data_IF_259880642223
#
_entry.id   IF_259880642223
#
_cell.length_a   1.000
_cell.length_b   1.000
_cell.length_c   1.000
_cell.angle_alpha   90.00
_cell.angle_beta   90.00
_cell.angle_gamma   90.00
#
_symmetry.space_group_name_H-M   'P 1'
#
loop_
_entity.id
_entity.type
_entity.pdbx_description
1 polymer ?
#
# COMPACT_ATOMS: atom_id res chain seq x y z
N UNK A 1 -24.70 0.12 -2.97
CA UNK A 1 -24.10 1.06 -3.73
C UNK A 1 -23.41 0.21 -4.47
N UNK A 2 -22.74 0.30 -5.60
CA UNK A 2 -21.71 -0.30 -6.41
C UNK A 2 -20.89 -0.04 -6.55
N UNK A 3 -19.74 -1.04 -7.24
CA UNK A 3 -18.14 -0.51 -6.59
C UNK A 3 -17.66 0.51 -7.76
N UNK A 4 -18.59 1.00 -8.59
CA UNK A 4 -19.13 1.91 -9.59
C UNK A 4 -18.70 3.58 -8.96
N UNK A 5 -19.64 3.36 -8.34
CA UNK A 5 -20.62 4.54 -7.48
C UNK A 5 -19.67 4.75 -6.62
N UNK A 6 -18.49 3.86 -5.81
CA UNK A 6 -17.36 4.07 -4.90
C UNK A 6 -16.23 4.57 -5.50
N UNK A 7 -15.96 4.01 -6.43
CA UNK A 7 -14.73 4.06 -7.53
C UNK A 7 -15.01 6.02 -7.69
N UNK A 8 -16.37 6.07 -8.69
CA UNK A 8 -16.32 7.73 -8.85
C UNK A 8 -16.76 8.48 -7.36
N UNK A 9 -16.93 8.03 -6.38
CA UNK A 9 -16.83 8.97 -5.50
C UNK A 9 -15.37 8.73 -4.92
N UNK A 10 -14.26 8.08 -4.84
CA UNK A 10 -12.94 8.10 -4.76
C UNK A 10 -12.13 9.53 -5.92
N UNK A 11 -12.93 8.98 -7.12
CA UNK A 11 -12.42 9.92 -8.14
C UNK A 11 -12.52 11.63 -7.55
N UNK A 12 -13.81 11.68 -7.47
CA UNK A 12 -14.03 12.96 -6.92
C UNK A 12 -13.60 13.37 -5.81
N UNK A 13 -13.57 12.80 -4.63
CA UNK A 13 -12.71 12.80 -3.23
C UNK A 13 -11.19 13.50 -4.26
N UNK A 14 -10.78 12.35 -4.85
CA UNK A 14 -9.11 13.04 -5.17
C UNK A 14 -8.91 14.45 -6.11
N UNK A 15 -9.63 15.21 -6.80
CA UNK A 15 -9.57 16.08 -7.53
C UNK A 15 -10.15 17.23 -6.07
N UNK A 16 -11.28 17.00 -5.56
CA UNK A 16 -11.61 18.26 -4.48
C UNK A 16 -10.38 18.10 -3.47
N UNK A 17 -9.98 16.77 -3.14
CA UNK A 17 -8.39 16.77 -2.33
C UNK A 17 -7.45 17.88 -2.96
N UNK A 18 -7.18 17.56 -3.95
CA UNK A 18 -5.79 17.93 -4.85
C UNK A 18 -6.27 19.49 -4.83
N UNK A 19 -7.39 19.81 -5.28
CA UNK A 19 -7.54 21.16 -5.37
C UNK A 19 -7.38 21.83 -3.76
N UNK A 20 -8.02 21.42 -2.75
CA UNK A 20 -8.25 21.92 -1.23
C UNK A 20 -6.63 22.25 -0.87
N UNK A 21 -6.17 20.87 -0.56
CA UNK A 21 -4.28 20.79 -0.16
C UNK A 21 -3.26 20.25 -1.03
N UNK A 22 -3.37 20.29 -2.18
CA UNK A 22 -2.26 20.40 -3.31
C UNK A 22 -2.35 21.28 -4.17
N UNK A 23 -3.36 22.61 -4.01
CA UNK A 23 -3.28 23.90 -5.21
C UNK A 23 -3.40 22.85 -6.48
N UNK A 24 -4.01 21.84 -6.46
CA UNK A 24 -4.24 21.53 -7.92
C UNK A 24 -3.61 21.06 -8.64
N UNK A 25 -2.16 20.95 -8.48
CA UNK A 25 -0.93 20.91 -8.99
C UNK A 25 -0.86 19.32 -9.36
N UNK A 26 -1.43 18.19 -8.51
CA UNK A 26 -1.51 16.65 -8.99
C UNK A 26 -1.75 16.55 -10.01
N UNK A 27 -1.38 15.65 -10.96
CA UNK A 27 -2.18 15.32 -12.41
C UNK A 27 -2.77 14.19 -12.53
N UNK A 28 -3.76 14.27 -13.28
CA UNK A 28 -4.36 12.76 -13.01
C UNK A 28 -4.46 11.56 -12.92
N UNK A 29 -4.62 10.62 -12.04
CA UNK A 29 -4.55 9.51 -11.32
C UNK A 29 -5.86 8.41 -12.18
N UNK A 30 -4.79 7.04 -12.38
CA UNK A 30 -6.83 5.58 -12.14
C UNK A 30 -6.77 5.71 -10.61
N UNK A 31 -7.98 5.69 -10.28
CA UNK A 31 -8.61 5.02 -8.94
C UNK A 31 -8.59 3.53 -9.03
N UNK A 32 -8.48 3.29 -8.30
CA UNK A 32 -8.94 1.51 -7.99
C UNK A 32 -9.19 1.29 -6.64
N UNK A 33 -10.05 0.64 -6.52
CA UNK A 33 -10.66 -0.80 -5.31
C UNK A 33 -10.09 -2.18 -5.67
N UNK A 34 -8.90 -2.51 -5.45
CA UNK A 34 -8.37 -3.72 -5.32
C UNK A 34 -8.37 -4.20 -3.95
N UNK A 35 -8.06 -5.89 -3.79
CA UNK A 35 -7.77 -6.14 -2.74
C UNK A 35 -6.22 -5.99 -2.32
N UNK A 36 -6.17 -5.12 -1.17
CA UNK A 36 -4.41 -5.00 -0.62
C UNK A 36 -4.42 -5.76 0.86
N UNK A 37 -4.29 -6.82 0.60
CA UNK A 37 -3.74 -7.10 2.09
C UNK A 37 -2.95 -6.62 2.93
N UNK A 38 -2.89 -5.97 4.06
CA UNK A 38 -1.91 -5.54 5.24
C UNK A 38 -2.11 -4.17 4.43
N UNK A 39 -2.27 -3.74 3.87
CA UNK A 39 -2.61 -1.86 3.20
C UNK A 39 -3.83 -1.58 3.00
N UNK A 40 -3.69 0.07 4.02
CA UNK A 40 -4.89 0.59 3.41
C UNK A 40 -5.03 1.41 2.32
N UNK A 41 -4.21 1.18 1.38
CA UNK A 41 -3.95 1.65 -0.27
C UNK A 41 -2.46 1.77 -0.86
N UNK A 42 -2.20 1.61 -1.94
CA UNK A 42 -0.91 1.92 -2.16
C UNK A 42 -0.65 3.16 -3.61
N UNK A 43 0.30 3.22 -4.00
CA UNK A 43 0.31 4.21 -4.89
C UNK A 43 1.19 3.53 -6.26
N UNK A 44 1.28 3.37 -7.46
CA UNK A 44 2.55 3.13 -8.47
C UNK A 44 3.36 4.41 -8.85
N UNK A 45 4.60 3.66 -8.70
CA UNK A 45 5.26 5.10 -8.94
C UNK A 45 5.92 4.83 -10.61
N UNK A 46 5.56 3.89 -11.42
CA UNK A 46 5.36 3.68 -12.68
C UNK A 46 4.14 3.74 -13.49
N UNK A 47 4.09 4.38 -14.62
CA UNK A 47 3.05 3.77 -15.21
C UNK A 47 1.97 2.99 -15.37
N UNK A 48 1.10 2.37 -14.44
CA UNK A 48 0.34 1.18 -14.32
C UNK A 48 -0.61 1.53 -15.25
N UNK A 49 -1.41 2.27 -16.13
CA UNK A 49 -2.17 2.51 -16.89
C UNK A 49 -2.24 3.06 -18.33
N UNK A 50 -2.44 2.73 -19.46
CA UNK A 50 -2.10 3.27 -20.78
C UNK A 50 -3.39 3.32 -21.50
N UNK A 51 -3.29 4.68 -22.14
CA UNK A 51 -4.38 5.17 -22.78
C UNK A 51 -3.47 5.40 -24.37
N UNK A 52 -4.05 4.37 -25.52
CA UNK A 52 -2.94 5.10 -26.62
C UNK A 52 -1.03 5.46 -25.72
N UNK A 53 -0.56 5.88 -26.42
CA UNK A 53 0.91 6.79 -26.06
C UNK A 53 1.05 7.04 -24.63
N UNK A 54 -0.33 7.87 -24.14
CA UNK A 54 -0.19 8.07 -22.67
C UNK A 54 -0.57 7.14 -21.29
N UNK A 55 0.34 7.30 -20.08
CA UNK A 55 0.58 7.04 -19.54
C UNK A 55 -0.07 7.21 -17.96
N UNK A 56 -0.44 6.58 -17.19
CA UNK A 56 -1.17 6.44 -15.68
C UNK A 56 -1.00 5.95 -14.60
N UNK A 57 -0.44 6.85 -13.77
CA UNK A 57 -0.27 6.34 -12.80
C UNK A 57 -1.29 5.64 -11.78
N UNK A 58 -1.38 4.92 -10.55
CA UNK A 58 -2.44 4.27 -10.36
C UNK A 58 -2.61 4.73 -8.58
N UNK A 59 -3.34 4.92 -7.68
CA UNK A 59 -4.04 4.69 -6.55
C UNK A 59 -5.25 4.12 -6.35
N UNK A 60 -4.57 2.58 -5.60
CA UNK A 60 -5.23 1.84 -5.07
C UNK A 60 -5.96 2.28 -3.65
N UNK A 61 -7.25 2.09 -3.71
CA UNK A 61 -7.54 1.93 -2.16
C UNK A 61 -8.37 0.63 -1.67
N UNK A 62 -7.43 0.19 -0.74
CA UNK A 62 -7.91 -1.25 -0.06
C UNK A 62 -9.69 -1.57 -0.27
N UNK A 63 -9.85 -2.74 -0.66
CA UNK A 63 -11.03 -3.36 -0.85
C UNK A 63 -11.78 -3.63 1.02
N UNK A 64 -10.70 -4.20 1.21
CA UNK A 64 -10.93 -4.64 2.74
C UNK A 64 -11.36 -3.70 3.58
N UNK A 65 -11.16 -2.68 3.33
CA UNK A 65 -11.32 -1.45 4.38
C UNK A 65 -12.11 -0.08 4.32
N UNK A 66 -12.69 -0.43 2.89
CA UNK A 66 -13.52 0.75 2.60
C UNK A 66 -14.39 1.09 4.08
N UNK A 67 -15.35 -0.23 4.48
CA UNK A 67 -16.21 0.48 5.41
C UNK A 67 -15.65 1.31 6.66
N UNK A 68 -14.36 1.61 6.89
CA UNK A 68 -14.13 2.18 7.80
C UNK A 68 -14.34 3.57 7.60
N UNK A 69 -14.39 4.81 9.10
CA UNK A 69 -15.05 6.12 8.93
C UNK A 69 -14.65 6.59 7.82
N UNK A 70 -15.26 7.93 7.39
CA UNK A 70 -14.43 8.73 6.22
C UNK A 70 -13.47 9.43 5.75
N UNK A 71 -13.17 10.26 7.06
CA UNK A 71 -12.22 10.40 7.47
C UNK A 71 -10.17 9.59 7.25
N UNK A 72 -10.93 8.08 7.83
CA UNK A 72 -9.67 7.18 7.89
C UNK A 72 -9.68 6.85 6.40
N UNK A 73 -10.80 6.67 5.18
CA UNK A 73 -10.59 6.45 4.09
C UNK A 73 -9.87 7.50 3.14
N UNK A 74 -10.04 8.95 3.83
CA UNK A 74 -9.84 10.33 3.03
C UNK A 74 -8.22 10.45 3.38
N UNK A 75 -7.81 10.23 4.74
CA UNK A 75 -6.43 9.98 5.15
C UNK A 75 -5.67 9.14 4.06
N UNK A 76 -6.23 8.03 3.92
CA UNK A 76 -5.49 7.03 3.51
C UNK A 76 -5.48 7.43 1.54
N UNK A 77 -5.98 8.07 1.16
CA UNK A 77 -6.21 8.46 -0.22
C UNK A 77 -5.33 10.02 -0.31
N UNK A 78 -5.18 10.92 0.91
CA UNK A 78 -4.21 11.91 1.03
C UNK A 78 -2.69 11.48 0.98
N UNK A 79 -2.52 10.15 1.90
CA UNK A 79 -1.08 9.69 1.83
C UNK A 79 -1.34 9.46 0.90
N UNK A 80 -1.63 8.39 -0.26
CA UNK A 80 -1.34 7.78 -1.49
C UNK A 80 -1.12 8.69 -2.57
N UNK A 81 -1.73 10.23 -2.06
CA UNK A 81 -1.72 11.54 -3.19
C UNK A 81 -0.16 11.94 -2.72
N UNK A 82 0.15 12.25 -0.97
CA UNK A 82 1.72 12.90 -1.27
C UNK A 82 2.53 11.91 -1.51
N UNK A 83 2.69 10.64 -1.72
CA UNK A 83 3.78 9.70 -2.67
C UNK A 83 3.35 10.50 -4.12
N UNK A 84 2.26 10.36 -4.76
CA UNK A 84 2.13 11.03 -6.10
C UNK A 84 2.79 12.32 -6.34
N UNK A 85 2.50 13.41 -5.04
CA UNK A 85 3.20 14.57 -5.24
C UNK A 85 4.78 14.73 -4.95
N UNK A 86 5.32 13.57 -4.39
CA UNK A 86 6.58 13.18 -4.04
C UNK A 86 7.05 12.70 -5.09
N UNK A 87 6.49 11.88 -6.10
CA UNK A 87 7.13 11.40 -7.38
C UNK A 87 6.80 12.48 -8.52
N UNK A 88 6.29 13.42 -8.81
CA UNK A 88 6.25 14.43 -9.28
C UNK A 88 6.81 15.44 -9.63
N UNK A 89 7.77 15.82 -8.29
CA UNK A 89 8.44 16.77 -7.64
C UNK A 89 10.04 16.31 -7.71
N UNK A 90 10.03 14.78 -7.70
CA UNK A 90 11.54 14.48 -7.85
C UNK A 90 11.70 14.39 -6.36
N UNK A 91 10.74 14.36 -5.39
CA UNK A 91 11.11 13.96 -4.08
C UNK A 91 11.21 12.75 -3.49
N UNK A 92 12.47 12.35 -2.87
CA UNK A 92 12.74 10.80 -2.12
C UNK A 92 11.96 11.25 -1.06
N UNK A 93 10.85 10.23 -1.13
CA UNK A 93 9.90 10.17 -0.12
C UNK A 93 10.05 8.76 0.87
N UNK A 94 10.38 7.51 0.06
CA UNK A 94 10.76 6.28 0.71
C UNK A 94 12.09 5.95 0.57
N UNK A 95 11.87 4.58 1.04
CA UNK A 95 12.97 3.92 0.99
C UNK A 95 13.19 2.32 1.66
N UNK A 96 13.75 1.73 1.31
CA UNK A 96 14.19 -0.41 1.61
C UNK A 96 13.07 -0.48 0.52
N UNK A 97 12.76 -0.48 -0.64
CA UNK A 97 12.07 -0.92 -1.38
C UNK A 97 10.28 -0.23 -1.11
N UNK A 98 10.50 0.64 -0.87
CA UNK A 98 9.01 1.45 -0.61
C UNK A 98 8.86 0.99 0.66
N UNK A 99 9.24 0.38 1.74
CA UNK A 99 8.58 -0.05 2.43
C UNK A 99 8.88 1.31 4.13
N UNK A 100 10.09 2.00 4.08
CA UNK A 100 10.27 2.99 5.00
C UNK A 100 10.25 4.32 4.59
N UNK A 101 8.94 5.27 4.84
CA UNK A 101 8.84 6.50 4.55
C UNK A 101 9.62 7.37 6.04
N UNK A 102 10.39 7.82 4.29
CA UNK A 102 11.44 9.40 5.18
C UNK A 102 11.14 10.84 5.92
N UNK A 103 11.75 10.97 6.72
CA UNK A 103 11.32 12.43 7.47
C UNK A 103 11.55 13.43 6.82
N UNK A 104 12.23 13.83 5.74
CA UNK A 104 12.52 14.72 4.61
C UNK A 104 11.86 14.84 3.46
N UNK A 105 11.62 13.80 2.86
CA UNK A 105 10.23 13.74 2.01
C UNK A 105 9.36 13.53 2.36
N UNK A 106 8.56 12.14 2.50
CA UNK A 106 7.54 11.92 3.12
C UNK A 106 6.45 12.96 4.05
N UNK A 107 7.20 12.81 5.51
CA UNK A 107 6.86 13.94 6.35
C UNK A 107 7.04 14.99 5.96
N UNK A 108 7.58 15.72 5.85
CA UNK A 108 7.59 16.91 5.46
C UNK A 108 6.06 17.41 4.84
N UNK A 109 6.59 16.51 2.87
CA UNK A 109 5.21 16.46 2.47
C UNK A 109 4.06 16.21 3.12
N UNK A 110 3.70 15.26 3.59
CA UNK A 110 2.31 15.07 3.99
C UNK A 110 2.34 16.16 5.24
N UNK A 111 2.72 16.56 6.15
CA UNK A 111 2.70 17.55 7.10
C UNK A 111 2.16 18.63 6.64
N UNK A 112 2.99 19.02 5.09
CA UNK A 112 2.93 20.40 4.60
C UNK A 112 1.84 20.70 3.77
N UNK A 113 0.76 19.55 3.67
CA UNK A 113 -1.01 20.00 3.01
C UNK A 113 -1.51 20.18 4.18
N UNK A 114 -1.41 19.86 5.53
CA UNK A 114 -2.26 20.74 6.56
C UNK A 114 -3.13 18.93 6.86
N UNK A 115 -3.65 18.22 5.75
CA UNK A 115 -4.78 17.50 5.47
C UNK A 115 -4.49 16.37 6.81
N UNK A 116 -3.19 15.44 6.82
CA UNK A 116 -2.84 14.67 8.03
C UNK A 116 -1.90 14.92 8.42
N UNK A 117 -1.66 14.42 9.71
CA UNK A 117 -0.32 14.18 10.42
C UNK A 117 0.40 12.80 10.61
N UNK A 118 1.47 12.96 10.96
CA UNK A 118 2.94 11.64 10.85
C UNK A 118 3.28 11.42 11.97
N UNK A 119 2.58 9.79 12.60
CA UNK A 119 3.73 9.42 13.10
C UNK A 119 4.56 8.45 12.87
N UNK A 120 5.61 8.50 13.56
CA UNK A 120 6.82 7.14 13.41
C UNK A 120 6.08 5.82 14.26
N UNK A 121 6.69 4.95 13.14
CA UNK A 121 6.43 2.92 13.59
C UNK A 121 8.28 3.37 13.06
N UNK A 122 9.18 2.52 14.36
CA UNK A 122 10.73 1.54 13.84
C UNK A 122 11.24 1.36 12.41
N UNK A 123 9.77 0.01 12.48
CA UNK A 123 9.93 -0.79 11.29
C UNK A 123 9.44 0.18 9.73
N UNK A 124 8.60 0.97 10.02
CA UNK A 124 8.27 1.75 8.45
C UNK A 124 8.33 3.11 8.71
N UNK A 125 9.22 3.12 9.36
CA UNK A 125 9.74 5.12 9.21
C UNK A 125 8.21 5.66 10.10
N UNK A 126 8.07 7.21 9.03
CA UNK A 126 6.77 7.98 8.82
C UNK A 126 5.68 7.63 8.06
N UNK A 127 5.39 6.22 7.99
CA UNK A 127 4.45 5.69 7.76
C UNK A 127 3.05 6.25 8.04
N UNK A 128 3.00 5.55 9.67
CA UNK A 128 1.47 6.07 9.87
C UNK A 128 1.04 7.31 10.21
N UNK A 129 -0.15 7.83 9.57
CA UNK A 129 -0.71 8.91 9.09
C UNK A 129 -2.23 8.83 9.97
N UNK A 130 -2.57 10.24 10.22
CA UNK A 130 -3.72 10.35 10.60
C UNK A 130 -4.71 11.77 9.97
N UNK A 131 -6.08 11.45 10.30
CA UNK A 131 -6.42 13.06 9.49
C UNK A 131 -6.00 14.48 10.66
N UNK A 132 -5.79 14.98 10.25
CA UNK A 132 -6.34 16.84 11.11
C UNK A 132 -7.65 17.04 11.05
N UNK A 133 -8.02 18.05 11.51
CA UNK A 133 -9.81 18.34 11.61
C UNK A 133 -9.30 19.87 10.79
N UNK A 134 -8.40 19.85 9.90
CA UNK A 134 -8.56 20.16 8.50
C UNK A 134 -9.55 19.98 7.68
N UNK A 135 -9.34 18.39 7.55
CA UNK A 135 -8.96 17.26 7.11
C UNK A 135 -10.53 17.14 6.64
N UNK A 136 -11.12 16.87 8.45
CA UNK A 136 -12.29 16.49 8.91
C UNK A 136 -13.64 17.43 8.38
N UNK A 137 -12.93 18.55 8.54
CA UNK A 137 -14.12 19.82 8.22
C UNK A 137 -14.20 19.98 6.99
N UNK A 138 -13.11 19.54 6.39
CA UNK A 138 -13.37 19.47 4.93
C UNK A 138 -14.41 18.57 4.36
N UNK A 139 -14.25 17.49 4.75
CA UNK A 139 -14.88 16.34 4.83
C UNK A 139 -16.55 16.22 4.68
N UNK A 140 -16.59 17.18 6.27
CA UNK A 140 -18.43 17.87 6.44
C UNK A 140 -18.65 18.82 5.80
N UNK A 141 -17.87 19.63 5.12
CA UNK A 141 -18.28 20.51 4.08
C UNK A 141 -18.86 20.43 2.74
N UNK A 142 -18.43 18.83 1.98
CA UNK A 142 -18.41 18.27 0.53
C UNK A 142 -19.63 17.01 1.29
N UNK A 143 -19.76 17.22 2.13
CA UNK A 143 -21.01 16.21 2.82
C UNK A 143 -20.94 14.64 2.37
N UNK A 144 -19.39 14.45 2.83
CA UNK A 144 -18.80 12.65 2.51
C UNK A 144 -19.58 12.09 3.34
N UNK A 145 -20.31 11.15 3.12
CA UNK A 145 -20.61 10.44 3.78
C UNK A 145 -20.46 8.87 3.72
N UNK A 146 -19.05 8.48 2.82
CA UNK A 146 -18.40 7.37 2.73
C UNK A 146 -19.54 5.86 2.22
N UNK A 147 -17.92 4.64 1.92
CA UNK A 147 -18.25 3.94 1.39
C UNK A 147 -18.91 2.98 2.03
N UNK A 148 -20.11 2.28 2.14
CA UNK A 148 -20.79 1.19 3.23
C UNK A 148 -20.87 -0.17 2.17
N UNK A 149 -19.37 0.02 1.70
CA UNK A 149 -18.84 -1.93 0.74
C UNK A 149 -17.30 -2.20 1.68
N UNK A 150 -17.26 -3.25 1.94
CA UNK A 150 -15.90 -3.64 1.85
C UNK A 150 -16.12 -4.97 1.62
N UNK A 151 -14.50 -5.69 1.20
CA UNK A 151 -14.04 -6.93 0.86
C UNK A 151 -14.00 -7.54 1.97
N UNK A 152 -14.47 -8.77 2.22
CA UNK A 152 -13.62 -9.83 3.12
C UNK A 152 -12.69 -10.83 2.62
N UNK A 153 -11.61 -10.16 3.41
CA UNK A 153 -10.28 -11.12 3.06
C UNK A 153 -9.87 -11.81 3.87
N UNK A 154 -9.29 -13.35 3.09
CA UNK A 154 -8.91 -14.88 3.98
C UNK A 154 -7.47 -14.40 4.54
N UNK A 155 -6.58 -13.27 4.31
CA UNK A 155 -5.33 -12.81 4.56
C UNK A 155 -5.35 -11.49 5.81
N UNK A 156 -6.10 -11.80 6.40
CA UNK A 156 -6.32 -10.54 7.46
C UNK A 156 -6.39 -8.96 7.14
N UNK A 157 -6.87 -8.04 8.03
CA UNK A 157 -6.54 -6.50 7.95
C UNK A 157 -5.28 -5.86 7.65
N UNK A 158 -4.99 -4.74 7.38
CA UNK A 158 -4.08 -3.98 7.55
C UNK A 158 -4.18 -3.71 9.45
N UNK A 159 -2.58 -3.93 9.74
CA UNK A 159 -2.64 -3.90 11.25
C UNK A 159 -2.67 -5.28 11.84
N UNK A 160 -3.51 -6.12 11.37
CA UNK A 160 -4.14 -7.24 12.20
C UNK A 160 -3.01 -8.16 12.40
N UNK A 161 -3.08 -8.88 13.87
CA UNK A 161 -1.87 -9.95 13.87
C UNK A 161 -2.19 -11.10 12.89
N UNK A 162 -1.75 -11.16 11.34
CA UNK A 162 -1.94 -12.15 10.83
C UNK A 162 -1.78 -13.44 11.39
N UNK A 163 -2.65 -14.31 11.15
CA UNK A 163 -2.36 -15.70 11.79
C UNK A 163 -1.08 -16.24 10.69
N UNK A 164 -0.18 -16.04 11.60
CA UNK A 164 1.04 -16.18 10.95
C UNK A 164 1.22 -17.73 10.08
N UNK A 165 1.00 -18.04 9.66
CA UNK A 165 1.13 -19.11 8.41
C UNK A 165 2.82 -19.26 8.60
N UNK A 166 3.28 -20.28 9.69
CA UNK A 166 4.63 -20.92 9.52
C UNK A 166 4.90 -21.42 8.21
N UNK A 167 5.77 -20.20 7.11
CA UNK A 167 6.06 -20.76 5.59
C UNK A 167 6.94 -22.35 6.50
N UNK A 168 6.00 -23.13 6.36
CA UNK A 168 7.24 -24.76 6.48
C UNK A 168 7.20 -25.23 5.22
N UNK A 169 8.40 -23.55 5.14
CA UNK A 169 9.40 -24.27 3.47
C UNK A 169 10.26 -24.67 4.60
N UNK A 170 10.45 -25.69 4.31
CA UNK A 170 11.86 -26.47 4.31
C UNK A 170 12.98 -26.69 3.54
N UNK A 171 14.18 -25.64 3.99
CA UNK A 171 15.02 -25.90 3.00
C UNK A 171 15.89 -27.10 2.99
N UNK A 172 16.76 -27.48 1.73
CA UNK A 172 17.38 -29.02 1.76
C UNK A 172 18.58 -28.88 1.46
N UNK A 173 19.89 -28.46 1.53
CA UNK A 173 20.85 -28.63 0.93
C UNK A 173 21.73 -30.19 0.57
N UNK A 174 22.44 -30.08 -0.29
CA UNK A 174 23.37 -30.87 -0.93
C UNK A 174 24.69 -31.01 0.17
N UNK A 175 25.01 -31.79 0.73
CA UNK A 175 26.01 -32.05 1.24
C UNK A 175 27.57 -32.06 0.95
N UNK A 176 27.33 -32.27 -0.71
CA UNK A 176 28.66 -31.78 -1.47
C UNK A 176 28.91 -30.66 -2.45
N UNK A 177 27.41 -30.11 -2.98
CA UNK A 177 27.77 -29.05 -3.99
C UNK A 177 27.21 -27.66 -3.46
N UNK A 178 26.41 -27.74 -2.10
CA UNK A 178 25.54 -26.97 -1.38
C UNK A 178 24.69 -26.05 -1.91
N UNK A 179 24.11 -26.69 -3.40
CA UNK A 179 22.74 -26.17 -3.78
C UNK A 179 21.77 -26.62 -3.03
N UNK A 180 20.31 -25.68 -2.85
CA UNK A 180 19.32 -25.62 -2.33
C UNK A 180 18.34 -25.76 -2.75
N UNK A 181 17.52 -26.50 -2.63
CA UNK A 181 16.11 -27.00 -2.74
C UNK A 181 14.69 -26.59 -1.55
N UNK A 182 13.74 -25.87 -1.92
CA UNK A 182 12.64 -25.19 -0.98
C UNK A 182 11.68 -25.99 -1.35
N UNK A 183 10.96 -27.20 0.01
CA UNK A 183 9.98 -27.23 -0.32
C UNK A 183 8.79 -27.12 0.95
N UNK A 184 7.27 -26.92 0.44
CA UNK A 184 6.35 -26.52 1.53
C UNK A 184 6.11 -28.35 2.42
N UNK A 185 6.64 -29.22 2.34
CA UNK A 185 6.15 -31.00 2.98
C UNK A 185 7.06 -31.51 3.07
N UNK A 186 7.63 -32.01 4.31
CA UNK A 186 8.44 -33.15 4.45
C UNK A 186 8.85 -34.23 2.96
N UNK A 187 9.73 -34.09 2.44
CA UNK A 187 10.09 -34.84 1.31
C UNK A 187 11.76 -35.42 1.23
N UNK A 188 11.51 -36.55 0.57
CA UNK A 188 13.09 -36.76 0.07
C UNK A 188 13.41 -36.26 -1.22
N UNK A 189 14.98 -35.44 -1.56
CA UNK A 189 15.02 -35.09 -2.75
C UNK A 189 16.69 -35.47 -2.57
N UNK A 190 17.27 -35.76 -4.07
CA UNK A 190 18.11 -36.07 -4.57
C UNK A 190 19.22 -35.03 -5.27
N UNK A 191 20.74 -34.80 -5.08
CA UNK A 191 21.22 -34.18 -5.69
C UNK A 191 21.51 -34.87 -7.12
N UNK A 192 21.00 -34.40 -8.35
CA UNK A 192 21.44 -35.71 -9.64
C UNK A 192 22.51 -35.45 -10.28
N UNK A 193 23.35 -33.86 -9.62
CA UNK A 193 24.82 -33.82 -9.70
C UNK A 193 25.98 -35.00 -9.23
N UNK A 194 25.00 -34.64 -7.93
CA UNK A 194 26.07 -35.61 -6.70
C UNK A 194 25.72 -36.38 -6.69
N UNK A 195 24.71 -37.20 -6.96
CA UNK A 195 24.17 -38.35 -6.90
C UNK A 195 23.86 -38.80 -5.39
N UNK A 196 24.10 -37.81 -4.50
CA UNK A 196 23.57 -37.33 -2.94
C UNK A 196 22.39 -37.17 -2.59
N UNK A 197 21.61 -37.81 -1.47
CA UNK A 197 20.31 -37.59 -0.80
C UNK A 197 20.65 -35.60 -0.19
N UNK A 198 20.09 -34.96 0.11
CA UNK A 198 19.86 -33.51 0.39
C UNK A 198 19.62 -33.61 1.60
N UNK A 199 20.05 -32.62 2.54
CA UNK A 199 19.68 -32.54 3.98
C UNK A 199 18.57 -31.27 4.36
N UNK A 200 18.20 -31.99 5.15
CA UNK A 200 17.33 -30.30 5.96
C UNK A 200 17.96 -29.28 6.28
N UNK A 201 18.27 -28.63 6.15
CA UNK A 201 19.18 -26.73 6.82
C UNK A 201 18.10 -26.97 8.05
N UNK A 202 18.96 -27.37 9.37
CA UNK A 202 17.84 -26.98 10.78
C UNK A 202 18.35 -25.44 11.35
N UNK A 203 17.73 -24.85 11.36
CA UNK A 203 17.41 -23.33 11.96
C UNK A 203 17.65 -23.08 12.86
#
# INVERSE_FOLDING_TARGET
MQISEATAFLENAYVALNNKFFGGELPPVIITIQSSPRAYGHYTTWDAWHEGEEGYREINIGAETLDRPVPEIMGTLVHEMVHHYCAVNNIKDTSRNGTYHNSKGFKRVAEGTGAILVDYDPRIGYSPTRPTDALIAFIEEQGWTGVNLSRQSILGLPGGKGRGRSNGVRKYVCPNCHCSVRATKAVNIGCLDCGTVMELEEK
#
